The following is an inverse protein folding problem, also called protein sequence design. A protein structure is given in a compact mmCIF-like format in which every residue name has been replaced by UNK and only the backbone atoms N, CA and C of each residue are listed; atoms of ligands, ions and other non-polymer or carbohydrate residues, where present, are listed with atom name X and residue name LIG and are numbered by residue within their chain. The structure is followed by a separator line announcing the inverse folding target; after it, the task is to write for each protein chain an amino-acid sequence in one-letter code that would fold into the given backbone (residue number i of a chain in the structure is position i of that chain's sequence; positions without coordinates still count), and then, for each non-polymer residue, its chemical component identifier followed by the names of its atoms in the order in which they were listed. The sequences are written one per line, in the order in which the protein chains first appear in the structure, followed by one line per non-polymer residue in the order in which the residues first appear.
data_IF_956145262651
#
_entry.id   IF_956145262651
#
_cell.length_a   1.000
_cell.length_b   1.000
_cell.length_c   1.000
_cell.angle_alpha   90.00
_cell.angle_beta   90.00
_cell.angle_gamma   90.00
#
_symmetry.space_group_name_H-M   'P 1'
#
loop_
_entity.id
_entity.type
_entity.pdbx_description
1 polymer ?
2 polymer ?
3 polymer ?
4 non-polymer ?
5 water ?
#
loop_
_entity_poly.entity_id
_entity_poly.type
_entity_poly.pdbx_seq_one_letter_code
_entity_poly.pdbx_strand_id
1 'polydeoxyribonucleotide' '(DT)(DC)(DC)(DT)(DC)(DA)(DT)(DG)(DC)(DA)(DT)(DA)(DT)(DG)(DC)(DA)(DT)(DG)(DA)(DG)(DG)' ?
2 'polydeoxyribonucleotide' '(DT)(DC)(DC)(DT)(DC)(DA)(DT)(DG)(DC)(DA)(DT)(DA)(DT)(DG)(DC)(DA)(DT)(DG)(DA)(DG)(DG)(DA)' ?
#
# COMPACT_ATOMS: atom_id res chain seq x y z
N UNK C 5 -0.79 28.26 15.08
CA UNK C 5 -1.89 27.26 15.04
C UNK C 5 -3.20 27.92 14.61
N UNK C 6 -3.07 28.98 13.78
CA UNK C 6 -4.22 29.78 13.35
C UNK C 6 -4.94 28.93 12.31
N UNK C 7 -6.24 29.14 12.06
CA UNK C 7 -6.91 28.38 10.99
C UNK C 7 -6.48 28.80 9.60
N UNK C 8 -5.93 30.00 9.41
CA UNK C 8 -5.45 30.37 8.09
C UNK C 8 -4.17 29.62 7.76
N UNK C 9 -3.42 29.22 8.79
CA UNK C 9 -2.25 28.40 8.56
C UNK C 9 -2.65 26.99 8.15
N UNK C 10 -3.74 26.49 8.72
CA UNK C 10 -4.24 25.17 8.32
C UNK C 10 -4.82 25.22 6.91
N UNK C 11 -5.49 26.32 6.54
CA UNK C 11 -5.97 26.44 5.17
C UNK C 11 -4.83 26.64 4.18
N UNK C 12 -3.75 27.31 4.61
CA UNK C 12 -2.59 27.42 3.75
C UNK C 12 -1.97 26.05 3.51
N UNK C 13 -2.00 25.19 4.51
CA UNK C 13 -1.46 23.83 4.34
C UNK C 13 -2.37 23.00 3.43
N UNK C 14 -3.69 23.07 3.64
CA UNK C 14 -4.60 22.37 2.74
C UNK C 14 -4.41 22.82 1.29
N UNK C 15 -4.49 24.13 1.04
CA UNK C 15 -4.37 24.63 -0.34
C UNK C 15 -3.08 24.18 -0.98
N UNK C 16 -1.95 24.33 -0.28
CA UNK C 16 -0.68 23.98 -0.89
C UNK C 16 -0.58 22.48 -1.14
N UNK C 17 -1.11 21.66 -0.25
CA UNK C 17 -1.04 20.22 -0.47
C UNK C 17 -1.75 19.83 -1.77
N UNK C 18 -2.93 20.42 -2.00
CA UNK C 18 -3.62 20.19 -3.26
C UNK C 18 -2.79 20.70 -4.43
N UNK C 19 -2.24 21.90 -4.30
CA UNK C 19 -1.46 22.46 -5.39
C UNK C 19 -0.20 21.64 -5.65
N UNK C 20 0.41 21.08 -4.61
CA UNK C 20 1.60 20.28 -4.83
C UNK C 20 1.27 18.98 -5.57
N UNK C 21 0.16 18.35 -5.22
CA UNK C 21 -0.20 17.08 -5.87
C UNK C 21 -0.51 17.28 -7.35
N UNK C 22 -1.44 18.18 -7.66
CA UNK C 22 -1.77 18.41 -9.07
C UNK C 22 -0.53 18.78 -9.87
N UNK C 23 0.32 19.63 -9.31
CA UNK C 23 1.51 20.09 -10.04
C UNK C 23 2.54 18.98 -10.16
N UNK C 24 2.69 18.15 -9.13
CA UNK C 24 3.58 16.99 -9.26
C UNK C 24 3.11 16.08 -10.38
N UNK C 25 1.80 15.84 -10.46
CA UNK C 25 1.27 14.93 -11.47
C UNK C 25 1.33 15.57 -12.84
N UNK C 26 1.09 16.89 -12.92
CA UNK C 26 1.19 17.56 -14.22
C UNK C 26 2.61 17.52 -14.75
N UNK C 27 3.60 17.66 -13.86
CA UNK C 27 4.99 17.63 -14.27
C UNK C 27 5.49 16.23 -14.55
N UNK C 28 4.72 15.20 -14.23
CA UNK C 28 5.14 13.83 -14.50
C UNK C 28 6.16 13.28 -13.53
N UNK C 29 6.04 13.63 -12.26
CA UNK C 29 6.89 13.06 -11.21
C UNK C 29 6.09 12.10 -10.35
N UNK C 30 6.67 10.94 -10.04
CA UNK C 30 6.09 10.09 -9.02
C UNK C 30 6.37 10.67 -7.64
N UNK C 31 5.64 10.19 -6.62
CA UNK C 31 5.98 10.58 -5.26
C UNK C 31 7.41 10.20 -4.95
N UNK C 32 7.84 9.02 -5.40
CA UNK C 32 9.20 8.59 -5.17
C UNK C 32 10.22 9.42 -5.91
N UNK C 33 9.87 9.96 -7.08
CA UNK C 33 10.79 10.85 -7.78
C UNK C 33 11.07 12.09 -6.97
N UNK C 34 10.05 12.63 -6.31
CA UNK C 34 10.24 13.80 -5.47
C UNK C 34 11.18 13.46 -4.31
N UNK C 35 10.90 12.35 -3.63
CA UNK C 35 11.74 11.94 -2.51
C UNK C 35 13.20 11.86 -2.88
N UNK C 36 13.49 11.43 -4.12
CA UNK C 36 14.88 11.32 -4.53
C UNK C 36 15.47 12.67 -4.91
N UNK C 37 14.70 13.50 -5.63
CA UNK C 37 15.22 14.78 -6.08
C UNK C 37 15.64 15.66 -4.91
N UNK C 38 14.86 15.67 -3.83
CA UNK C 38 15.20 16.51 -2.69
C UNK C 38 16.51 16.09 -2.04
N UNK C 39 16.81 14.80 -1.99
CA UNK C 39 18.10 14.38 -1.48
C UNK C 39 19.24 15.03 -2.24
N UNK C 40 19.11 15.10 -3.56
CA UNK C 40 20.12 15.79 -4.37
C UNK C 40 20.00 17.31 -4.22
N UNK C 41 18.80 17.81 -3.97
CA UNK C 41 18.57 19.25 -3.92
C UNK C 41 18.91 19.82 -2.54
N UNK C 42 18.61 19.07 -1.47
CA UNK C 42 18.84 19.54 -0.11
C UNK C 42 19.74 18.63 0.71
N UNK C 43 20.29 17.56 0.15
CA UNK C 43 21.17 16.71 0.92
C UNK C 43 20.43 15.65 1.70
N UNK C 44 19.22 15.97 2.14
CA UNK C 44 18.41 15.09 2.96
C UNK C 44 17.36 14.44 2.07
N UNK C 45 17.47 13.14 1.88
CA UNK C 45 16.52 12.41 1.05
C UNK C 45 15.25 12.14 1.85
N UNK C 46 14.14 12.00 1.13
CA UNK C 46 12.86 11.67 1.75
C UNK C 46 12.25 10.49 1.01
N UNK C 47 11.32 9.82 1.69
CA UNK C 47 10.74 8.58 1.21
C UNK C 47 9.38 8.81 0.53
N UNK C 48 9.01 7.85 -0.32
CA UNK C 48 7.70 7.87 -0.93
C UNK C 48 6.60 7.96 0.13
N UNK C 49 6.82 7.32 1.27
CA UNK C 49 5.82 7.33 2.35
C UNK C 49 5.59 8.75 2.85
N UNK C 50 6.67 9.51 3.06
CA UNK C 50 6.54 10.85 3.62
C UNK C 50 5.86 11.79 2.62
N UNK C 51 6.20 11.65 1.33
CA UNK C 51 5.54 12.47 0.32
C UNK C 51 4.04 12.18 0.30
N UNK C 52 3.68 10.89 0.32
CA UNK C 52 2.27 10.52 0.32
C UNK C 52 1.56 11.14 1.52
N UNK C 53 2.14 10.99 2.72
CA UNK C 53 1.52 11.54 3.92
C UNK C 53 1.39 13.05 3.83
N UNK C 54 2.38 13.71 3.21
CA UNK C 54 2.29 15.17 3.08
C UNK C 54 1.14 15.58 2.18
N UNK C 55 1.03 14.94 1.02
CA UNK C 55 -0.02 15.33 0.08
C UNK C 55 -1.40 15.12 0.66
N UNK C 56 -1.55 14.23 1.62
CA UNK C 56 -2.84 13.96 2.25
C UNK C 56 -2.94 14.55 3.65
N UNK C 57 -1.89 15.22 4.14
CA UNK C 57 -1.91 15.80 5.48
C UNK C 57 -2.04 14.72 6.55
N UNK C 58 -1.45 13.55 6.30
CA UNK C 58 -1.36 12.53 7.32
C UNK C 58 -0.12 12.79 8.17
N UNK C 59 0.05 14.04 8.62
CA UNK C 59 1.18 14.42 9.44
C UNK C 59 0.73 15.47 10.45
N UNK C 60 1.55 15.66 11.47
CA UNK C 60 1.29 16.71 12.44
C UNK C 60 1.41 18.09 11.79
N UNK C 61 0.65 19.05 12.31
CA UNK C 61 0.76 20.42 11.82
C UNK C 61 2.20 20.88 11.84
N UNK C 62 2.91 20.61 12.94
CA UNK C 62 4.34 20.97 13.09
C UNK C 62 5.13 20.31 11.96
N UNK C 63 4.88 19.03 11.66
CA UNK C 63 5.61 18.29 10.63
C UNK C 63 5.31 18.86 9.24
N UNK C 64 4.04 19.09 8.94
CA UNK C 64 3.66 19.74 7.69
C UNK C 64 4.45 21.03 7.47
N UNK C 65 4.42 21.93 8.45
CA UNK C 65 5.01 23.26 8.29
C UNK C 65 6.51 23.17 7.99
N UNK C 66 7.20 22.17 8.53
CA UNK C 66 8.63 22.07 8.28
C UNK C 66 8.92 21.53 6.88
N UNK C 67 8.04 20.67 6.34
CA UNK C 67 8.29 20.10 5.01
C UNK C 67 7.82 21.01 3.89
N UNK C 68 6.76 21.79 4.11
CA UNK C 68 6.22 22.62 3.04
C UNK C 68 7.29 23.47 2.36
N UNK C 69 8.08 24.27 3.08
CA UNK C 69 9.08 25.09 2.37
C UNK C 69 10.08 24.26 1.58
N UNK C 70 10.47 23.09 2.10
CA UNK C 70 11.36 22.21 1.35
C UNK C 70 10.72 21.76 0.05
N UNK C 71 9.51 21.20 0.13
CA UNK C 71 8.80 20.78 -1.09
C UNK C 71 8.48 21.98 -1.98
N UNK C 72 8.31 23.17 -1.39
CA UNK C 72 7.99 24.34 -2.20
C UNK C 72 9.15 24.74 -3.09
N UNK C 73 10.37 24.75 -2.56
CA UNK C 73 11.51 25.08 -3.40
C UNK C 73 11.64 24.10 -4.54
N UNK C 74 11.49 22.81 -4.27
CA UNK C 74 11.61 21.81 -5.34
C UNK C 74 10.60 22.09 -6.44
N UNK C 75 9.35 22.36 -6.06
CA UNK C 75 8.32 22.62 -7.06
C UNK C 75 8.63 23.89 -7.85
N UNK C 76 9.03 24.97 -7.16
CA UNK C 76 9.32 26.21 -7.86
C UNK C 76 10.43 26.00 -8.88
N UNK C 77 11.47 25.24 -8.54
CA UNK C 77 12.54 24.99 -9.49
C UNK C 77 12.05 24.13 -10.65
N UNK C 78 11.14 23.20 -10.38
CA UNK C 78 10.64 22.32 -11.43
C UNK C 78 9.68 23.05 -12.35
N UNK C 79 8.88 23.98 -11.82
CA UNK C 79 7.92 24.72 -12.64
C UNK C 79 8.59 25.70 -13.60
N UNK C 80 9.85 26.06 -13.36
CA UNK C 80 10.57 26.95 -14.26
C UNK C 80 11.43 26.19 -15.25
N UNK C 81 11.84 24.96 -14.91
CA UNK C 81 12.55 24.11 -15.85
C UNK C 81 11.60 23.56 -16.91
N UNK C 82 10.32 23.39 -16.57
CA UNK C 82 9.36 22.86 -17.54
C UNK C 82 8.87 23.93 -18.51
N UNK C 83 8.92 25.21 -18.11
CA UNK C 83 8.52 26.29 -19.00
C UNK C 83 9.67 26.72 -19.90
N UNK C 84 10.91 26.30 -19.57
CA UNK C 84 12.08 26.54 -20.39
C UNK C 84 12.32 25.43 -21.41
N UNK C 85 11.79 24.22 -21.13
CA UNK C 85 11.84 23.12 -22.09
C UNK C 85 10.53 23.03 -22.85
N UNK D 7 -3.54 -33.19 -0.66
CA UNK D 7 -3.19 -33.95 -1.85
C UNK D 7 -3.98 -33.54 -3.10
N UNK D 8 -5.01 -32.72 -2.90
CA UNK D 8 -5.91 -32.33 -3.98
C UNK D 8 -5.22 -31.51 -5.07
N UNK D 9 -4.03 -30.96 -4.79
CA UNK D 9 -3.21 -30.18 -5.72
C UNK D 9 -3.52 -28.71 -5.49
N UNK D 10 -4.80 -28.40 -5.29
CA UNK D 10 -5.16 -27.07 -4.84
C UNK D 10 -4.74 -26.90 -3.37
N UNK D 11 -4.86 -27.97 -2.58
CA UNK D 11 -4.33 -27.93 -1.22
C UNK D 11 -2.82 -27.94 -1.22
N UNK D 12 -2.19 -28.52 -2.25
CA UNK D 12 -0.74 -28.48 -2.35
C UNK D 12 -0.25 -27.05 -2.61
N UNK D 13 -0.99 -26.28 -3.41
CA UNK D 13 -0.61 -24.89 -3.65
C UNK D 13 -0.86 -24.03 -2.42
N UNK D 14 -2.01 -24.22 -1.76
CA UNK D 14 -2.30 -23.47 -0.55
C UNK D 14 -1.18 -23.64 0.46
N UNK D 15 -0.87 -24.89 0.82
CA UNK D 15 0.17 -25.14 1.79
C UNK D 15 1.49 -24.55 1.33
N UNK D 16 1.85 -24.76 0.07
CA UNK D 16 3.14 -24.27 -0.39
C UNK D 16 3.20 -22.75 -0.32
N UNK D 17 2.10 -22.09 -0.68
CA UNK D 17 2.06 -20.63 -0.59
C UNK D 17 2.19 -20.17 0.85
N UNK D 18 1.48 -20.82 1.77
CA UNK D 18 1.61 -20.47 3.19
C UNK D 18 3.03 -20.72 3.69
N UNK D 19 3.59 -21.89 3.38
CA UNK D 19 4.93 -22.20 3.85
C UNK D 19 5.97 -21.33 3.18
N UNK D 20 5.74 -20.92 1.94
CA UNK D 20 6.70 -20.05 1.29
C UNK D 20 6.78 -18.72 2.00
N UNK D 21 5.65 -18.20 2.47
CA UNK D 21 5.66 -16.92 3.16
C UNK D 21 6.47 -17.02 4.45
N UNK D 22 6.12 -17.99 5.30
CA UNK D 22 6.87 -18.16 6.54
C UNK D 22 8.34 -18.40 6.26
N UNK D 23 8.65 -19.20 5.24
CA UNK D 23 10.05 -19.50 4.96
C UNK D 23 10.78 -18.29 4.38
N UNK D 24 10.10 -17.49 3.54
CA UNK D 24 10.71 -16.26 3.05
C UNK D 24 11.03 -15.32 4.21
N UNK D 25 10.12 -15.23 5.17
CA UNK D 25 10.29 -14.30 6.28
C UNK D 25 11.37 -14.78 7.23
N UNK D 26 11.50 -16.10 7.43
CA UNK D 26 12.56 -16.60 8.30
C UNK D 26 13.93 -16.27 7.72
N UNK D 27 14.06 -16.28 6.39
CA UNK D 27 15.33 -15.96 5.76
C UNK D 27 15.62 -14.47 5.77
N UNK D 28 14.64 -13.63 6.10
CA UNK D 28 14.85 -12.21 6.06
C UNK D 28 14.87 -11.63 4.67
N UNK D 29 14.06 -12.18 3.75
CA UNK D 29 13.93 -11.65 2.41
C UNK D 29 12.60 -10.93 2.24
N UNK D 30 12.67 -9.75 1.62
CA UNK D 30 11.47 -9.04 1.22
C UNK D 30 10.87 -9.71 -0.02
N UNK D 31 9.62 -9.36 -0.29
CA UNK D 31 8.98 -9.84 -1.51
C UNK D 31 9.74 -9.38 -2.74
N UNK D 32 10.23 -8.14 -2.74
CA UNK D 32 10.96 -7.65 -3.89
C UNK D 32 12.32 -8.31 -4.07
N UNK D 33 12.99 -8.66 -2.97
CA UNK D 33 14.27 -9.34 -3.08
C UNK D 33 14.12 -10.71 -3.75
N UNK D 34 13.02 -11.42 -3.45
CA UNK D 34 12.79 -12.70 -4.11
C UNK D 34 12.63 -12.49 -5.61
N UNK D 35 11.79 -11.52 -5.99
CA UNK D 35 11.59 -11.27 -7.41
C UNK D 35 12.89 -11.01 -8.16
N UNK D 36 13.82 -10.29 -7.52
CA UNK D 36 15.09 -9.97 -8.17
C UNK D 36 16.03 -11.16 -8.16
N UNK D 37 16.12 -11.87 -7.03
CA UNK D 37 17.02 -13.01 -6.94
C UNK D 37 16.68 -14.06 -8.00
N UNK D 38 15.38 -14.27 -8.25
CA UNK D 38 14.97 -15.24 -9.25
C UNK D 38 15.43 -14.83 -10.64
N UNK D 39 15.34 -13.54 -10.95
CA UNK D 39 15.80 -13.06 -12.25
C UNK D 39 17.28 -13.31 -12.49
N UNK D 40 18.12 -13.04 -11.49
CA UNK D 40 19.55 -13.28 -11.66
C UNK D 40 19.86 -14.76 -11.66
N UNK D 41 19.09 -15.56 -10.92
CA UNK D 41 19.36 -16.99 -10.81
C UNK D 41 18.71 -17.80 -11.92
N UNK D 42 17.51 -17.42 -12.35
CA UNK D 42 16.74 -18.23 -13.29
C UNK D 42 16.35 -17.45 -14.54
N UNK D 43 16.86 -16.23 -14.69
CA UNK D 43 16.69 -15.39 -15.88
C UNK D 43 15.56 -14.37 -15.96
N UNK D 44 14.36 -14.71 -15.49
CA UNK D 44 13.23 -13.79 -15.55
C UNK D 44 12.88 -13.29 -14.15
N UNK D 45 13.06 -11.99 -13.93
CA UNK D 45 12.73 -11.40 -12.64
C UNK D 45 11.23 -11.12 -12.53
N UNK D 46 10.76 -11.04 -11.28
CA UNK D 46 9.37 -10.76 -10.98
C UNK D 46 9.28 -9.61 -9.99
N UNK D 47 8.09 -9.04 -9.87
CA UNK D 47 7.87 -7.84 -9.08
C UNK D 47 7.37 -8.17 -7.69
N UNK D 48 7.57 -7.22 -6.77
CA UNK D 48 7.03 -7.38 -5.42
C UNK D 48 5.53 -7.62 -5.45
N UNK D 49 4.83 -7.03 -6.42
CA UNK D 49 3.38 -7.24 -6.53
C UNK D 49 3.05 -8.70 -6.83
N UNK D 50 3.80 -9.31 -7.77
CA UNK D 50 3.50 -10.69 -8.15
C UNK D 50 3.77 -11.65 -7.00
N UNK D 51 4.86 -11.44 -6.26
CA UNK D 51 5.15 -12.27 -5.11
C UNK D 51 4.05 -12.13 -4.07
N UNK D 52 3.65 -10.89 -3.77
CA UNK D 52 2.62 -10.66 -2.78
C UNK D 52 1.35 -11.41 -3.12
N UNK D 53 0.94 -11.36 -4.39
CA UNK D 53 -0.27 -12.06 -4.81
C UNK D 53 -0.13 -13.56 -4.68
N UNK D 54 1.07 -14.09 -4.97
CA UNK D 54 1.28 -15.52 -4.83
C UNK D 54 1.09 -15.97 -3.38
N UNK D 55 1.71 -15.25 -2.45
CA UNK D 55 1.62 -15.61 -1.04
C UNK D 55 0.19 -15.52 -0.51
N UNK D 56 -0.66 -14.72 -1.15
CA UNK D 56 -2.04 -14.56 -0.72
C UNK D 56 -3.02 -15.30 -1.63
N UNK D 57 -2.52 -16.00 -2.64
CA UNK D 57 -3.36 -16.78 -3.56
C UNK D 57 -4.30 -15.87 -4.36
N UNK D 58 -3.86 -14.65 -4.61
CA UNK D 58 -4.58 -13.72 -5.49
C UNK D 58 -4.13 -13.87 -6.94
N UNK D 59 -3.85 -15.10 -7.40
CA UNK D 59 -3.44 -15.38 -8.80
C UNK D 59 -4.28 -16.55 -9.30
N UNK D 60 -4.35 -16.75 -10.61
CA UNK D 60 -5.09 -17.88 -11.22
C UNK D 60 -4.41 -19.18 -10.81
N UNK D 61 -5.14 -20.30 -10.75
CA UNK D 61 -4.56 -21.63 -10.41
C UNK D 61 -3.51 -21.99 -11.46
N UNK D 62 -3.64 -21.49 -12.68
CA UNK D 62 -2.68 -21.75 -13.77
C UNK D 62 -1.39 -20.96 -13.50
N UNK D 63 -1.49 -19.71 -13.03
CA UNK D 63 -0.31 -18.83 -12.80
C UNK D 63 0.33 -19.22 -11.46
N UNK D 64 -0.47 -19.67 -10.50
CA UNK D 64 0.07 -20.18 -9.22
C UNK D 64 0.92 -21.41 -9.54
N UNK D 65 0.48 -22.28 -10.45
CA UNK D 65 1.23 -23.48 -10.80
C UNK D 65 2.49 -23.16 -11.57
N UNK D 66 2.49 -22.08 -12.35
CA UNK D 66 3.66 -21.72 -13.12
C UNK D 66 4.78 -21.16 -12.24
N UNK D 67 4.41 -20.47 -11.16
CA UNK D 67 5.42 -19.85 -10.31
C UNK D 67 5.99 -20.79 -9.26
N UNK D 68 5.20 -21.78 -8.81
CA UNK D 68 5.61 -22.65 -7.71
C UNK D 68 7.00 -23.25 -7.91
N UNK D 69 7.26 -23.95 -9.02
CA UNK D 69 8.60 -24.56 -9.17
C UNK D 69 9.72 -23.54 -9.17
N UNK D 70 9.50 -22.35 -9.73
CA UNK D 70 10.51 -21.30 -9.66
C UNK D 70 10.81 -20.93 -8.22
N UNK D 71 9.77 -20.58 -7.46
CA UNK D 71 9.96 -20.25 -6.05
C UNK D 71 10.50 -21.45 -5.28
N UNK D 72 10.19 -22.66 -5.73
CA UNK D 72 10.66 -23.87 -5.06
C UNK D 72 12.17 -24.00 -5.21
N UNK D 73 12.70 -23.80 -6.42
CA UNK D 73 14.14 -23.83 -6.62
C UNK D 73 14.85 -22.74 -5.83
N UNK D 74 14.31 -21.52 -5.86
CA UNK D 74 14.95 -20.41 -5.15
C UNK D 74 15.06 -20.69 -3.66
N UNK D 75 14.00 -21.27 -3.06
CA UNK D 75 14.06 -21.59 -1.64
C UNK D 75 15.18 -22.57 -1.33
N UNK D 76 15.37 -23.58 -2.17
CA UNK D 76 16.46 -24.52 -1.92
C UNK D 76 17.80 -23.81 -1.86
N UNK D 77 18.04 -22.88 -2.79
CA UNK D 77 19.32 -22.17 -2.83
C UNK D 77 19.48 -21.24 -1.63
N UNK D 78 18.41 -20.55 -1.24
CA UNK D 78 18.51 -19.57 -0.17
C UNK D 78 18.63 -20.22 1.20
N UNK D 79 17.92 -21.32 1.43
CA UNK D 79 17.97 -21.98 2.74
C UNK D 79 19.30 -22.69 2.99
N UNK D 80 20.06 -22.99 1.94
CA UNK D 80 21.40 -23.58 2.10
C UNK D 80 22.52 -22.57 1.86
N UNK D 81 22.39 -21.32 2.33
CA UNK D 81 23.50 -20.38 2.17
C UNK D 81 24.65 -20.70 3.13
N UNK D 82 24.32 -21.16 4.34
CA UNK D 82 25.31 -21.44 5.37
C UNK D 82 25.90 -22.85 5.30
N UNK D 83 25.25 -23.78 4.61
CA UNK D 83 25.64 -25.19 4.65
C UNK D 83 26.83 -25.41 3.72
N UNK D 84 27.98 -25.74 4.30
CA UNK D 84 29.14 -26.15 3.52
C UNK D 84 29.16 -27.66 3.35
N UNK E 110 9.04 -13.44 12.32
CA UNK E 110 8.45 -13.08 13.59
C UNK E 110 7.56 -11.84 13.47
N UNK E 111 7.34 -11.35 12.24
CA UNK E 111 6.48 -10.20 12.03
C UNK E 111 5.21 -10.34 12.85
N UNK E 112 4.70 -9.21 13.33
CA UNK E 112 3.48 -9.19 14.12
C UNK E 112 2.38 -8.46 13.36
N UNK E 113 1.27 -9.14 13.11
CA UNK E 113 0.08 -8.58 12.50
C UNK E 113 -1.05 -8.69 13.51
N UNK E 114 -1.95 -7.71 13.51
CA UNK E 114 -3.04 -7.68 14.48
C UNK E 114 -4.30 -8.25 13.82
N UNK E 115 -4.89 -9.25 14.47
CA UNK E 115 -6.17 -9.79 14.02
C UNK E 115 -7.19 -8.67 13.94
N UNK E 116 -8.09 -8.78 12.97
CA UNK E 116 -9.11 -7.76 12.77
C UNK E 116 -9.87 -7.47 14.06
N UNK E 117 -10.36 -8.51 14.74
CA UNK E 117 -11.11 -8.29 15.97
C UNK E 117 -10.22 -7.84 17.13
N UNK E 118 -8.94 -8.22 17.12
CA UNK E 118 -8.00 -7.67 18.12
C UNK E 118 -7.85 -6.16 17.93
N UNK E 119 -7.81 -5.70 16.67
CA UNK E 119 -7.66 -4.28 16.42
C UNK E 119 -8.87 -3.51 16.95
N UNK E 120 -10.05 -4.08 16.83
CA UNK E 120 -11.23 -3.43 17.41
C UNK E 120 -11.12 -3.37 18.92
N UNK E 121 -10.64 -4.44 19.55
CA UNK E 121 -10.48 -4.43 21.00
C UNK E 121 -9.46 -3.38 21.44
N UNK E 122 -8.32 -3.31 20.75
CA UNK E 122 -7.31 -2.31 21.12
C UNK E 122 -7.84 -0.90 20.90
N UNK E 123 -8.61 -0.69 19.83
CA UNK E 123 -9.23 0.60 19.61
C UNK E 123 -10.23 0.91 20.72
N UNK E 124 -11.03 -0.08 21.13
CA UNK E 124 -11.99 0.14 22.20
C UNK E 124 -11.30 0.59 23.49
N UNK E 125 -10.15 0.01 23.81
CA UNK E 125 -9.43 0.42 25.01
C UNK E 125 -8.83 1.81 24.86
N UNK E 126 -8.40 2.19 23.65
CA UNK E 126 -7.80 3.53 23.39
C UNK E 126 -8.84 4.61 23.63
N UNK E 127 -10.06 4.40 23.15
CA UNK E 127 -11.13 5.41 23.26
C UNK E 127 -11.45 5.61 24.73
N UNK E 128 -11.23 4.58 25.56
CA UNK E 128 -11.44 4.65 27.02
C UNK E 128 -10.22 5.29 27.67
N UNK E 129 -9.00 4.82 27.37
CA UNK E 129 -7.76 5.35 27.94
C UNK E 129 -6.72 5.41 26.84
N UNK E 130 -6.36 6.63 26.43
CA UNK E 130 -5.41 6.82 25.34
C UNK E 130 -3.96 6.59 25.74
N UNK E 131 -3.63 6.66 27.03
CA UNK E 131 -2.26 6.54 27.52
C UNK E 131 -2.21 5.57 28.69
N UNK E 132 -2.13 4.27 28.42
CA UNK E 132 -2.04 3.29 29.50
C UNK E 132 -0.64 3.22 30.09
N UNK E 133 -0.58 2.80 31.35
CA UNK E 133 0.68 2.62 32.02
C UNK E 133 1.36 1.33 31.56
N UNK E 134 2.64 1.21 31.89
CA UNK E 134 3.39 0.00 31.53
C UNK E 134 2.73 -1.24 32.13
N UNK E 135 2.09 -1.11 33.29
CA UNK E 135 1.42 -2.24 33.90
C UNK E 135 0.16 -2.60 33.12
N UNK E 136 -0.64 -1.59 32.76
CA UNK E 136 -1.83 -1.85 31.97
C UNK E 136 -1.47 -2.47 30.63
N UNK E 137 -0.39 -1.98 30.01
CA UNK E 137 0.06 -2.54 28.74
C UNK E 137 0.32 -4.03 28.89
N UNK E 138 0.94 -4.43 30.00
CA UNK E 138 1.23 -5.84 30.24
C UNK E 138 -0.04 -6.66 30.40
N UNK E 139 -1.05 -6.09 31.06
CA UNK E 139 -2.30 -6.81 31.26
C UNK E 139 -3.08 -6.93 29.95
N UNK E 140 -3.09 -5.86 29.13
CA UNK E 140 -3.69 -5.94 27.81
C UNK E 140 -2.97 -6.98 26.97
N UNK E 141 -1.63 -6.95 26.99
CA UNK E 141 -0.87 -7.92 26.22
C UNK E 141 -1.09 -9.34 26.74
N UNK E 142 -1.15 -9.51 28.05
CA UNK E 142 -1.42 -10.83 28.62
C UNK E 142 -2.81 -11.32 28.23
N UNK E 143 -3.82 -10.45 28.34
CA UNK E 143 -5.22 -10.80 28.00
C UNK E 143 -5.29 -11.17 26.52
N UNK E 144 -4.53 -10.49 25.66
CA UNK E 144 -4.53 -10.76 24.22
C UNK E 144 -3.44 -11.75 23.81
N UNK E 145 -2.59 -12.19 24.75
CA UNK E 145 -1.49 -13.09 24.46
C UNK E 145 -0.61 -12.55 23.32
N UNK E 146 -0.04 -11.37 23.58
CA UNK E 146 0.82 -10.69 22.62
C UNK E 146 2.05 -10.17 23.36
N UNK E 147 3.11 -9.89 22.60
CA UNK E 147 4.28 -9.27 23.20
C UNK E 147 3.93 -7.87 23.68
N UNK E 148 4.47 -7.51 24.84
CA UNK E 148 4.13 -6.23 25.45
C UNK E 148 4.58 -5.05 24.59
N UNK E 149 5.69 -5.20 23.86
CA UNK E 149 6.16 -4.11 23.01
C UNK E 149 5.24 -3.87 21.83
N UNK E 150 4.62 -4.93 21.30
CA UNK E 150 3.70 -4.73 20.18
C UNK E 150 2.51 -3.89 20.62
N UNK E 151 2.04 -4.12 21.85
CA UNK E 151 0.97 -3.29 22.38
C UNK E 151 1.52 -1.92 22.75
N UNK E 152 2.72 -1.89 23.32
CA UNK E 152 3.35 -0.63 23.67
C UNK E 152 3.47 0.28 22.45
N UNK E 153 3.92 -0.28 21.33
CA UNK E 153 4.14 0.52 20.13
C UNK E 153 2.81 0.88 19.49
N UNK E 154 1.83 -0.03 19.54
CA UNK E 154 0.55 0.25 18.92
C UNK E 154 -0.09 1.48 19.55
N UNK E 155 -0.03 1.60 20.87
CA UNK E 155 -0.62 2.76 21.52
C UNK E 155 0.16 4.03 21.20
N UNK E 156 1.47 3.92 21.00
CA UNK E 156 2.24 5.09 20.57
C UNK E 156 1.75 5.57 19.22
N UNK E 157 1.68 4.66 18.26
CA UNK E 157 1.28 5.05 16.91
C UNK E 157 -0.15 5.56 16.89
N UNK E 158 -1.03 4.99 17.72
CA UNK E 158 -2.41 5.44 17.74
C UNK E 158 -2.51 6.85 18.32
N UNK E 159 -1.64 7.20 19.28
CA UNK E 159 -1.59 8.58 19.75
C UNK E 159 -1.06 9.51 18.65
N UNK E 160 0.04 9.13 18.01
CA UNK E 160 0.60 9.96 16.94
C UNK E 160 -0.44 10.25 15.87
N UNK E 161 -1.09 9.20 15.37
CA UNK E 161 -2.03 9.39 14.26
C UNK E 161 -3.20 10.27 14.67
N UNK E 162 -3.55 10.27 15.96
CA UNK E 162 -4.62 11.14 16.42
C UNK E 162 -4.19 12.61 16.40
N UNK E 163 -2.89 12.89 16.43
CA UNK E 163 -2.40 14.27 16.32
C UNK E 163 -2.05 14.64 14.88
N UNK E 164 -2.66 14.01 13.90
CA UNK E 164 -2.43 14.39 12.52
C UNK E 164 -3.55 15.34 12.09
N UNK E 165 -3.28 16.17 11.07
CA UNK E 165 -4.29 17.13 10.55
C UNK E 165 -5.44 16.26 10.07
N UNK E 166 -5.12 15.22 9.32
CA UNK E 166 -6.11 14.22 8.85
C UNK E 166 -5.63 12.90 9.48
N UNK E 167 -6.27 12.30 10.50
CA UNK E 167 -5.81 11.00 11.01
C UNK E 167 -5.61 9.95 9.91
N UNK F 110 0.27 7.29 -15.28
CA UNK F 110 -1.05 7.69 -15.76
C UNK F 110 -2.13 6.80 -15.16
N UNK F 111 -2.81 7.30 -14.12
CA UNK F 111 -3.88 6.57 -13.46
C UNK F 111 -5.02 7.52 -13.17
N UNK F 112 -6.25 7.02 -13.28
CA UNK F 112 -7.46 7.76 -12.93
C UNK F 112 -8.11 7.04 -11.75
N UNK F 113 -8.43 7.79 -10.70
CA UNK F 113 -8.95 7.22 -9.48
C UNK F 113 -10.44 7.53 -9.29
N UNK F 114 -11.12 6.58 -8.66
CA UNK F 114 -12.56 6.64 -8.41
C UNK F 114 -12.79 7.16 -7.01
N UNK F 115 -13.74 8.09 -6.87
CA UNK F 115 -14.05 8.69 -5.58
C UNK F 115 -14.26 7.61 -4.53
N UNK F 116 -15.39 6.90 -4.58
CA UNK F 116 -15.70 5.85 -3.63
C UNK F 116 -17.14 5.42 -3.79
N UNK F 117 -18.06 6.38 -3.76
CA UNK F 117 -19.48 6.06 -3.97
C UNK F 117 -19.74 5.73 -5.43
N UNK F 118 -18.93 6.28 -6.34
CA UNK F 118 -18.98 5.87 -7.73
C UNK F 118 -18.63 4.39 -7.84
N UNK F 119 -17.64 3.94 -7.06
CA UNK F 119 -17.25 2.53 -7.09
C UNK F 119 -18.37 1.64 -6.58
N UNK F 120 -19.13 2.09 -5.58
CA UNK F 120 -20.25 1.29 -5.06
C UNK F 120 -21.31 1.11 -6.13
N UNK F 121 -21.66 2.19 -6.83
CA UNK F 121 -22.63 2.08 -7.92
C UNK F 121 -22.06 1.22 -9.04
N UNK F 122 -20.76 1.39 -9.34
CA UNK F 122 -20.08 0.65 -10.43
C UNK F 122 -20.03 -0.83 -10.01
N UNK F 123 -19.84 -1.12 -8.71
CA UNK F 123 -19.89 -2.50 -8.22
C UNK F 123 -21.30 -3.06 -8.34
N UNK F 124 -22.31 -2.24 -8.02
CA UNK F 124 -23.69 -2.70 -8.16
C UNK F 124 -23.99 -3.11 -9.60
N UNK F 125 -23.41 -2.41 -10.56
CA UNK F 125 -23.62 -2.76 -11.97
C UNK F 125 -22.95 -4.09 -12.31
N UNK F 126 -21.79 -4.36 -11.72
CA UNK F 126 -21.13 -5.64 -11.96
C UNK F 126 -21.97 -6.79 -11.42
N UNK F 127 -22.42 -6.67 -10.17
CA UNK F 127 -23.26 -7.70 -9.57
C UNK F 127 -24.53 -7.93 -10.38
N UNK F 128 -25.02 -6.90 -11.05
CA UNK F 128 -26.19 -7.06 -11.91
C UNK F 128 -25.83 -7.78 -13.19
N UNK F 129 -24.76 -7.33 -13.86
CA UNK F 129 -24.31 -7.93 -15.11
C UNK F 129 -22.79 -7.96 -15.07
N UNK F 130 -22.22 -9.17 -14.94
CA UNK F 130 -20.78 -9.31 -14.82
C UNK F 130 -20.06 -9.13 -16.13
N UNK F 131 -20.75 -9.30 -17.25
CA UNK F 131 -20.17 -9.17 -18.60
C UNK F 131 -21.07 -8.29 -19.43
N UNK F 132 -20.94 -6.97 -19.30
CA UNK F 132 -21.76 -6.06 -20.11
C UNK F 132 -21.19 -5.90 -21.52
N UNK F 133 -22.09 -5.54 -22.43
CA UNK F 133 -21.69 -5.26 -23.80
C UNK F 133 -21.04 -3.88 -23.88
N UNK F 134 -20.43 -3.59 -25.03
CA UNK F 134 -19.80 -2.29 -25.22
C UNK F 134 -20.81 -1.16 -25.02
N UNK F 135 -22.08 -1.40 -25.36
CA UNK F 135 -23.10 -0.37 -25.19
C UNK F 135 -23.41 -0.13 -23.71
N UNK F 136 -23.58 -1.21 -22.94
CA UNK F 136 -23.90 -1.07 -21.52
C UNK F 136 -22.81 -0.30 -20.78
N UNK F 137 -21.54 -0.64 -21.04
CA UNK F 137 -20.44 0.06 -20.39
C UNK F 137 -20.51 1.56 -20.67
N UNK F 138 -20.85 1.94 -21.90
CA UNK F 138 -20.92 3.37 -22.22
C UNK F 138 -22.02 4.06 -21.43
N UNK F 139 -23.18 3.41 -21.29
CA UNK F 139 -24.27 4.01 -20.53
C UNK F 139 -23.97 4.00 -19.04
N UNK F 140 -23.30 2.95 -18.55
CA UNK F 140 -22.84 2.95 -17.16
C UNK F 140 -21.95 4.14 -16.90
N UNK F 141 -21.02 4.42 -17.83
CA UNK F 141 -20.17 5.59 -17.68
C UNK F 141 -20.97 6.88 -17.74
N UNK F 142 -21.99 6.93 -18.61
CA UNK F 142 -22.83 8.10 -18.69
C UNK F 142 -23.53 8.38 -17.37
N UNK F 143 -24.00 7.32 -16.71
CA UNK F 143 -24.71 7.42 -15.40
C UNK F 143 -23.73 7.89 -14.34
N UNK F 144 -22.48 7.43 -14.37
CA UNK F 144 -21.48 7.75 -13.30
C UNK F 144 -20.79 9.09 -13.58
N UNK F 145 -19.88 9.17 -14.57
CA UNK F 145 -19.05 10.37 -14.88
C UNK F 145 -17.71 9.94 -15.50
N UNK F 146 -17.21 8.74 -15.16
CA UNK F 146 -15.91 8.20 -15.67
C UNK F 146 -15.85 8.16 -17.19
N UNK F 147 -14.67 7.95 -17.77
CA UNK F 147 -14.48 7.82 -19.23
C UNK F 147 -15.00 6.42 -19.59
N UNK F 148 -15.30 6.17 -20.86
CA UNK F 148 -15.87 4.86 -21.31
C UNK F 148 -14.82 3.77 -21.18
N UNK F 149 -13.54 4.07 -21.40
CA UNK F 149 -12.43 3.08 -21.36
C UNK F 149 -11.99 2.87 -19.92
N UNK F 150 -12.24 3.83 -19.04
CA UNK F 150 -11.96 3.66 -17.59
C UNK F 150 -12.90 2.55 -17.12
N UNK F 151 -14.12 2.45 -17.68
CA UNK F 151 -15.09 1.47 -17.20
C UNK F 151 -14.82 0.12 -17.82
N UNK F 152 -14.43 0.09 -19.10
CA UNK F 152 -14.10 -1.18 -19.76
C UNK F 152 -13.06 -1.95 -18.95
N UNK F 153 -12.01 -1.26 -18.50
CA UNK F 153 -10.93 -1.94 -17.81
C UNK F 153 -11.36 -2.35 -16.40
N UNK F 154 -12.18 -1.53 -15.76
CA UNK F 154 -12.63 -1.90 -14.41
C UNK F 154 -13.39 -3.21 -14.43
N UNK F 155 -14.25 -3.40 -15.44
CA UNK F 155 -14.97 -4.66 -15.55
C UNK F 155 -14.04 -5.81 -15.89
N UNK F 156 -12.95 -5.52 -16.62
CA UNK F 156 -11.95 -6.54 -16.89
C UNK F 156 -11.30 -7.03 -15.61
N UNK F 157 -10.82 -6.10 -14.77
CA UNK F 157 -10.13 -6.49 -13.55
C UNK F 157 -11.06 -7.17 -12.56
N UNK F 158 -12.30 -6.71 -12.47
CA UNK F 158 -13.24 -7.36 -11.54
C UNK F 158 -13.58 -8.76 -12.01
N UNK F 159 -13.58 -9.00 -13.32
CA UNK F 159 -13.70 -10.36 -13.83
C UNK F 159 -12.46 -11.16 -13.47
N UNK F 160 -11.27 -10.59 -13.71
CA UNK F 160 -10.03 -11.25 -13.31
C UNK F 160 -10.05 -11.61 -11.83
N UNK F 161 -10.41 -10.64 -10.98
CA UNK F 161 -10.37 -10.88 -9.55
C UNK F 161 -11.34 -11.98 -9.13
N UNK F 162 -12.44 -12.14 -9.86
CA UNK F 162 -13.40 -13.21 -9.58
C UNK F 162 -12.85 -14.57 -9.97
N UNK F 163 -11.88 -14.62 -10.88
CA UNK F 163 -11.29 -15.84 -11.37
C UNK F 163 -10.03 -16.25 -10.61
N UNK F 164 -9.88 -15.77 -9.38
CA UNK F 164 -8.74 -16.09 -8.52
C UNK F 164 -9.09 -17.14 -7.48
N UNK F 165 -8.04 -17.73 -6.91
CA UNK F 165 -8.21 -18.74 -5.87
C UNK F 165 -8.77 -18.13 -4.59
N UNK F 166 -8.33 -16.92 -4.21
CA UNK F 166 -8.77 -16.34 -2.96
C UNK F 166 -10.03 -15.47 -3.11
N UNK F 167 -9.95 -14.28 -3.73
CA UNK F 167 -11.17 -13.46 -3.76
C UNK F 167 -12.25 -14.05 -4.66
X LIG G 1 -8.65 -5.89 26.71
#
# INVERSE_FOLDING_TARGET
GSHMEEPSDLEELEQFARTFKQRRIKLGFTQGDVGLAMGKLYGNDFSQTTISRFEALNLSFKNMCKLKPLLEKWLNDAETMSVDSSLPSPNQLSSPSLGFDGLPGRRRKKRTSIETNVRFALEKSFLANQKPTSEEILLIAEQLHMEKEVIRVWFCNRRQKEKRINP
GSHMEEPSDLEELEQFARTFKQRRIKLGFTQGDVGLAMGKLYGNDFSQTTISRFEALNLSFKNMCKLKPLLEKWLNDAETMSVDSSLPSPNQLSSPSLGFDGLPGRRRKKRTSIETNVRFALEKSFLANQKPTSEEILLIAEQLHMEKEVIRVWFCNRRQKEKRINP
GSHMEEPSDLEELEQFARTFKQRRIKLGFTQGDVGLAMGKLYGNDFSQTTISRFEALNLSFKNMCKLKPLLEKWLNDAETMSVDSSLPSPNQLSSPSLGFDGLPGRRRKKRTSIETNVRFALEKSFLANQKPTSEEILLIAEQLHMEKEVIRVWFCNRRQKEKRINP
GSHMEEPSDLEELEQFARTFKQRRIKLGFTQGDVGLAMGKLYGNDFSQTTISRFEALNLSFKNMCKLKPLLEKWLNDAETMSVDSSLPSPNQLSSPSLGFDGLPGRRRKKRTSIETNVRFALEKSFLANQKPTSEEILLIAEQLHMEKEVIRVWFCNRRQKEKRINP
BR BR
#
